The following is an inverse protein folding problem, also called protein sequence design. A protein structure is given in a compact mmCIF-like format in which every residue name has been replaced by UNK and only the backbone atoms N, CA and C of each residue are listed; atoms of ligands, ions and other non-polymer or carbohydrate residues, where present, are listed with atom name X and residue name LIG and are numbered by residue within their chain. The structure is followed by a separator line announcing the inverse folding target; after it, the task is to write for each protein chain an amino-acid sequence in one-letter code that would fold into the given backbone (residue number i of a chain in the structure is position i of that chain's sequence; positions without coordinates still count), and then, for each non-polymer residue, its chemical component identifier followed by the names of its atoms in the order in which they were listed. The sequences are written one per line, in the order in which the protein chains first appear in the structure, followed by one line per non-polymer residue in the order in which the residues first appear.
data_IF_076727259757
#
_entry.id   IF_076727259757
#
_cell.length_a   1.000
_cell.length_b   1.000
_cell.length_c   1.000
_cell.angle_alpha   90.00
_cell.angle_beta   90.00
_cell.angle_gamma   90.00
#
_symmetry.space_group_name_H-M   'P 1'
#
loop_
_entity.id
_entity.type
_entity.pdbx_description
1 polymer ?
#
# COMPACT_ATOMS: atom_id res chain seq x y z
N UNK A 1 28.16 33.68 2.90
CA UNK A 1 28.06 32.62 3.71
C UNK A 1 28.68 31.32 2.96
N UNK A 2 27.78 30.62 1.75
CA UNK A 2 27.49 30.32 1.13
C UNK A 2 29.30 30.13 -0.19
N UNK A 3 29.28 30.80 -0.57
CA UNK A 3 30.87 30.89 -0.95
C UNK A 3 31.76 30.65 -0.26
N UNK A 4 31.94 31.06 0.73
CA UNK A 4 33.22 30.62 1.53
C UNK A 4 33.40 29.03 1.63
N UNK A 5 32.19 28.30 1.91
CA UNK A 5 31.89 27.19 2.50
C UNK A 5 32.37 26.08 0.78
N UNK A 6 31.62 26.78 -0.64
CA UNK A 6 32.31 26.56 -1.44
C UNK A 6 33.61 26.30 -1.90
N UNK A 7 34.28 27.56 -1.53
CA UNK A 7 35.82 27.07 -1.77
C UNK A 7 36.70 26.68 -0.79
N UNK A 8 36.06 26.47 0.47
CA UNK A 8 36.49 25.52 1.36
C UNK A 8 36.44 23.80 0.99
N UNK A 9 35.13 23.56 0.21
CA UNK A 9 34.90 22.57 0.05
C UNK A 9 35.84 22.21 -1.44
N UNK A 10 35.91 22.93 -2.49
CA UNK A 10 36.86 23.02 -3.29
C UNK A 10 37.94 22.70 -3.14
N UNK A 11 38.66 23.73 -2.24
CA UNK A 11 40.43 23.57 -1.81
C UNK A 11 40.58 22.25 -0.86
N UNK A 12 39.72 21.42 -0.27
CA UNK A 12 39.88 20.56 0.49
C UNK A 12 39.66 19.01 -0.40
N UNK A 13 38.83 19.41 -1.78
CA UNK A 13 38.92 18.17 -2.76
C UNK A 13 39.60 18.40 -3.80
N UNK A 14 40.71 19.53 -4.35
CA UNK A 14 41.98 19.51 -4.64
C UNK A 14 43.35 19.22 -3.75
N UNK A 15 43.24 18.93 -2.69
CA UNK A 15 44.42 18.71 -1.58
C UNK A 15 44.66 17.40 -1.40
N UNK A 16 46.33 16.71 -1.69
CA UNK A 16 46.53 15.36 -1.91
C UNK A 16 47.47 15.61 -1.01
N UNK A 17 47.70 16.26 0.33
CA UNK A 17 48.46 16.46 1.24
C UNK A 17 47.67 15.35 2.50
N UNK A 18 46.23 15.13 2.23
CA UNK A 18 45.22 13.86 2.92
C UNK A 18 46.40 12.47 3.29
N UNK A 19 46.54 12.18 4.77
CA UNK A 19 47.43 10.69 4.58
C UNK A 19 46.06 9.83 4.53
N UNK A 20 46.14 9.17 3.52
CA UNK A 20 44.90 7.70 3.38
C UNK A 20 43.55 6.86 4.76
N UNK A 21 44.54 7.21 5.58
CA UNK A 21 43.99 6.47 6.88
C UNK A 21 42.75 8.10 7.02
N UNK A 22 42.68 9.21 6.80
CA UNK A 22 42.23 10.20 6.88
C UNK A 22 40.87 10.64 5.91
N UNK A 23 41.14 10.34 4.96
CA UNK A 23 40.35 10.02 4.02
C UNK A 23 39.38 8.70 3.91
N UNK A 24 40.32 7.64 4.31
CA UNK A 24 38.87 6.48 4.00
C UNK A 24 38.37 6.81 5.63
N UNK A 25 38.92 7.30 6.84
CA UNK A 25 38.05 7.80 7.66
C UNK A 25 36.72 8.28 7.61
N UNK A 26 36.28 9.03 6.50
CA UNK A 26 35.51 10.07 6.18
C UNK A 26 34.43 9.38 5.03
N UNK A 27 35.22 8.57 4.13
CA UNK A 27 34.75 7.93 3.33
C UNK A 27 33.33 6.52 3.65
N UNK A 28 34.13 5.87 4.00
CA UNK A 28 33.89 4.55 4.70
C UNK A 28 32.63 4.56 5.52
N UNK A 29 32.43 5.51 6.35
CA UNK A 29 31.09 5.63 7.09
C UNK A 29 30.02 5.99 5.98
N UNK A 30 30.36 7.15 5.06
CA UNK A 30 29.55 7.25 3.85
C UNK A 30 29.10 5.95 2.87
N UNK A 31 30.45 5.32 2.73
CA UNK A 31 30.04 4.25 1.60
C UNK A 31 28.74 3.55 2.30
N UNK A 32 29.34 3.08 4.08
CA UNK A 32 28.53 2.12 4.64
C UNK A 32 26.83 2.27 4.78
N UNK A 33 26.76 3.89 5.18
CA UNK A 33 25.70 4.47 4.84
C UNK A 33 24.95 4.53 3.81
N UNK A 34 25.25 4.26 2.85
CA UNK A 34 24.80 4.40 1.13
C UNK A 34 24.63 3.04 1.17
N UNK A 35 25.32 2.10 0.93
CA UNK A 35 24.56 0.83 0.92
C UNK A 35 23.76 0.31 1.60
N UNK A 36 23.78 0.75 3.29
CA UNK A 36 22.80 0.29 3.95
C UNK A 36 21.20 0.95 3.29
N UNK A 37 21.53 2.13 3.08
CA UNK A 37 20.40 2.87 2.41
C UNK A 37 20.00 2.22 1.43
N UNK A 38 20.46 1.84 0.38
CA UNK A 38 20.10 1.37 -1.09
C UNK A 38 19.67 -0.40 -0.11
N UNK A 39 19.56 -0.88 0.25
CA UNK A 39 19.13 -1.78 1.21
C UNK A 39 17.74 -1.56 1.40
N UNK A 40 18.07 -0.44 2.35
CA UNK A 40 16.63 -0.60 2.53
C UNK A 40 15.56 -0.22 2.13
N UNK A 41 16.02 0.97 1.14
CA UNK A 41 15.22 1.44 0.14
C UNK A 41 14.84 0.47 -0.91
N UNK A 42 15.67 -1.24 -1.27
CA UNK A 42 15.05 -1.93 -2.29
C UNK A 42 14.05 -2.84 -1.84
N UNK A 43 14.65 -3.04 -0.14
CA UNK A 43 13.47 -4.11 0.69
C UNK A 43 11.95 -3.09 0.90
N UNK A 44 11.88 -2.11 1.01
CA UNK A 44 10.61 -1.68 1.10
C UNK A 44 10.12 -1.19 0.22
N UNK A 45 10.86 -1.65 -1.62
CA UNK A 45 10.00 -1.01 -2.64
C UNK A 45 9.71 -2.54 -2.96
N UNK A 46 10.36 -3.55 -2.32
CA UNK A 46 9.92 -5.14 -2.52
C UNK A 46 8.91 -5.44 -1.97
N UNK A 47 8.67 -5.20 -0.65
CA UNK A 47 7.30 -5.33 0.30
C UNK A 47 6.15 -4.45 -0.30
N UNK A 48 6.30 -3.50 -0.65
CA UNK A 48 5.23 -2.53 -1.14
C UNK A 48 4.73 -3.52 -2.55
N UNK A 49 5.81 -3.91 -3.75
CA UNK A 49 5.15 -4.27 -5.11
C UNK A 49 4.60 -5.82 -4.58
N UNK A 50 4.86 -6.84 -3.47
CA UNK A 50 4.45 -7.73 -3.08
C UNK A 50 3.09 -7.74 -2.63
N UNK A 51 3.10 -6.45 -1.53
CA UNK A 51 1.54 -5.97 -1.03
C UNK A 51 0.43 -6.11 -1.94
N UNK A 52 1.44 -4.97 -3.13
CA UNK A 52 0.33 -4.47 -4.13
C UNK A 52 -0.73 -5.88 -4.80
N UNK A 53 0.68 -6.62 -5.41
CA UNK A 53 0.48 -7.64 -5.68
C UNK A 53 -0.58 -8.92 -5.27
N UNK A 54 -0.35 -8.54 -3.78
CA UNK A 54 -1.10 -9.47 -2.97
C UNK A 54 -2.56 -8.87 -3.14
N UNK A 55 -2.64 -7.81 -2.95
CA UNK A 55 -4.11 -7.21 -2.71
C UNK A 55 -4.90 -7.30 -4.18
N UNK A 56 -4.28 -7.36 -5.16
CA UNK A 56 -4.62 -7.67 -6.75
C UNK A 56 -4.81 -8.55 -6.75
N UNK A 57 -4.68 -9.74 -5.98
CA UNK A 57 -4.75 -11.43 -6.13
C UNK A 57 -6.44 -11.43 -5.78
N UNK A 58 -6.34 -11.06 -4.65
CA UNK A 58 -7.32 -10.96 -3.29
C UNK A 58 -8.62 -10.58 -4.41
N UNK A 59 -8.43 -9.03 -4.94
CA UNK A 59 -9.65 -8.37 -5.43
C UNK A 59 -10.34 -9.12 -6.99
N UNK A 60 -8.94 -9.72 -7.39
CA UNK A 60 -9.12 -11.13 -8.57
C UNK A 60 -9.69 -11.79 -8.31
N UNK A 61 -9.64 -12.97 -6.81
CA UNK A 61 -10.48 -14.02 -6.65
C UNK A 61 -11.91 -13.58 -6.15
N UNK A 62 -12.27 -12.63 -5.70
CA UNK A 62 -13.73 -11.84 -4.93
C UNK A 62 -14.19 -11.76 -6.16
N UNK A 63 -13.75 -11.14 -7.46
CA UNK A 63 -14.41 -10.91 -8.72
C UNK A 63 -15.06 -11.89 -9.71
N UNK A 64 -14.60 -13.07 -9.20
CA UNK A 64 -14.62 -14.22 -9.39
C UNK A 64 -15.58 -15.24 -8.69
N UNK A 65 -16.36 -15.00 -7.82
CA UNK A 65 -16.87 -15.38 -6.60
C UNK A 65 -18.32 -15.25 -6.85
N UNK A 66 -19.11 -16.62 -7.32
CA UNK A 66 -20.31 -15.88 -7.37
C UNK A 66 -21.46 -16.72 -6.03
N UNK A 67 -21.33 -17.31 -5.20
CA UNK A 67 -21.71 -17.69 -3.92
C UNK A 67 -21.45 -16.43 -3.15
N UNK A 68 -22.95 -16.15 -2.18
CA UNK A 68 -22.49 -15.66 -1.21
C UNK A 68 -21.25 -16.26 0.05
N UNK A 69 -20.47 -14.67 0.36
CA UNK A 69 -19.73 -14.79 1.20
C UNK A 69 -19.62 -14.39 2.33
N UNK A 70 -18.92 -14.64 3.10
CA UNK A 70 -19.53 -14.49 4.92
C UNK A 70 -18.08 -14.15 5.73
N UNK A 71 -17.87 -13.74 6.75
CA UNK A 71 -17.14 -13.68 7.85
C UNK A 71 -15.78 -14.22 7.75
N UNK A 72 -16.27 -15.99 7.59
CA UNK A 72 -15.01 -16.75 7.72
C UNK A 72 -14.55 -17.08 6.14
N UNK A 73 -14.83 -16.64 5.37
CA UNK A 73 -14.64 -16.44 3.53
C UNK A 73 -13.50 -14.99 3.77
N UNK A 74 -14.39 -13.85 4.38
CA UNK A 74 -13.18 -12.63 4.68
C UNK A 74 -12.01 -13.00 5.19
N UNK A 75 -12.11 -13.97 6.09
CA UNK A 75 -10.92 -13.52 7.15
C UNK A 75 -10.27 -14.82 6.95
N UNK A 76 -10.35 -16.23 5.79
CA UNK A 76 -9.29 -16.93 5.35
C UNK A 76 -8.56 -15.89 3.85
N UNK A 77 -9.24 -15.02 3.30
CA UNK A 77 -8.80 -14.03 2.65
C UNK A 77 -7.97 -13.00 2.89
N UNK A 78 -7.97 -12.22 4.26
CA UNK A 78 -6.71 -11.89 4.63
C UNK A 78 -5.44 -12.76 5.20
N UNK A 79 -6.10 -13.98 5.73
CA UNK A 79 -4.52 -14.59 5.61
C UNK A 79 -4.40 -15.34 4.62
N UNK A 80 -4.79 -15.02 3.50
CA UNK A 80 -3.65 -15.32 2.22
C UNK A 80 -3.17 -13.78 1.69
N UNK A 81 -4.09 -13.23 1.92
CA UNK A 81 -2.86 -11.68 1.77
C UNK A 81 -2.08 -11.95 2.76
N UNK A 82 -1.87 -12.16 4.10
CA UNK A 82 -1.09 -11.70 5.30
C UNK A 82 0.33 -12.74 4.40
N UNK A 83 -0.31 -13.62 3.69
CA UNK A 83 1.54 -15.17 3.59
C UNK A 83 1.13 -14.43 1.89
N UNK A 84 1.16 -13.74 1.05
CA UNK A 84 1.44 -13.15 -0.24
C UNK A 84 1.97 -11.64 0.19
N UNK A 85 1.53 -10.92 1.25
CA UNK A 85 2.67 -9.60 1.17
C UNK A 85 3.50 -10.01 2.28
N UNK A 86 3.83 -10.69 2.94
CA UNK A 86 5.31 -11.47 3.64
C UNK A 86 5.06 -10.68 4.81
N UNK A 87 4.15 -10.30 5.53
CA UNK A 87 4.01 -9.26 6.07
C UNK A 87 4.00 -9.76 7.70
N UNK A 88 4.88 -9.59 8.36
CA UNK A 88 5.30 -9.59 9.97
C UNK A 88 4.27 -8.67 10.83
N UNK A 89 4.09 -7.82 10.24
CA UNK A 89 3.10 -6.50 10.81
C UNK A 89 1.56 -6.85 10.80
N UNK A 90 0.51 -6.39 11.77
CA UNK A 90 -1.07 -6.60 11.57
C UNK A 90 -1.15 -5.89 10.00
N UNK A 91 -1.62 -6.74 9.61
CA UNK A 91 -2.44 -6.06 8.40
C UNK A 91 -3.62 -5.63 8.47
N UNK A 92 -4.41 -5.28 7.53
CA UNK A 92 -5.74 -4.95 6.84
C UNK A 92 -6.40 -5.04 6.07
N UNK A 93 -7.86 -5.78 5.72
CA UNK A 93 -8.39 -5.93 4.44
C UNK A 93 -9.71 -5.49 4.52
N UNK A 94 -10.38 -5.03 3.96
CA UNK A 94 -11.75 -3.86 3.65
C UNK A 94 -12.14 -4.66 2.48
N UNK A 95 -13.49 -5.35 2.48
CA UNK A 95 -14.11 -5.39 1.09
C UNK A 95 -15.73 -4.58 1.24
N UNK A 96 -15.92 -4.01 -0.22
CA UNK A 96 -17.40 -3.04 -0.09
C UNK A 96 -17.99 -3.37 -1.06
N UNK A 97 -18.78 -3.52 -1.41
CA UNK A 97 -19.65 -3.44 -2.96
C UNK A 97 -20.03 -2.41 -3.04
N UNK A 98 -19.95 -1.58 -3.79
CA UNK A 98 -20.72 -0.17 -4.54
C UNK A 98 -21.26 -0.22 -5.43
N UNK A 99 -22.75 0.25 -5.43
CA UNK A 99 -22.98 0.71 -6.82
C UNK A 99 -23.69 2.16 -6.92
N UNK A 100 -24.32 1.82 -8.56
CA UNK A 100 -24.10 3.50 -8.97
C UNK A 100 -25.48 3.81 -9.50
N UNK A 101 -26.08 4.84 -8.92
CA UNK A 101 -27.75 5.11 -9.38
C UNK A 101 -27.79 6.55 -9.62
N UNK A 102 -28.42 6.54 -11.20
CA UNK A 102 -28.45 7.66 -11.79
C UNK A 102 -29.76 8.47 -11.48
N UNK A 103 -30.58 7.85 -10.71
CA UNK A 103 -31.82 8.53 -9.79
C UNK A 103 -31.37 9.37 -8.68
N UNK A 104 -30.54 8.93 -7.71
CA UNK A 104 -29.93 9.74 -7.02
C UNK A 104 -28.49 10.06 -7.51
N UNK A 105 -28.12 10.04 -8.32
CA UNK A 105 -26.72 10.87 -9.29
C UNK A 105 -25.18 10.76 -8.24
N UNK A 106 -25.83 9.56 -7.82
CA UNK A 106 -24.63 9.13 -6.09
C UNK A 106 -24.06 7.88 -6.52
N UNK A 107 -22.92 7.39 -5.63
CA UNK A 107 -22.57 5.82 -5.00
C UNK A 107 -23.25 5.43 -3.87
N UNK A 108 -24.17 4.30 -4.15
CA UNK A 108 -24.84 3.61 -3.44
C UNK A 108 -23.73 2.65 -2.41
N UNK A 109 -23.72 2.77 -1.21
CA UNK A 109 -23.27 1.75 -0.38
C UNK A 109 -23.90 -0.16 -0.40
N UNK A 110 -23.46 -1.09 -0.86
CA UNK A 110 -24.28 -1.68 -0.77
C UNK A 110 -23.90 -2.30 0.37
N UNK A 111 -23.24 -3.09 0.74
CA UNK A 111 -22.19 -3.82 1.77
C UNK A 111 -21.28 -3.39 2.26
N UNK A 112 -20.42 -3.30 3.21
CA UNK A 112 -19.07 -3.21 4.31
C UNK A 112 -18.63 -4.09 4.86
N UNK A 113 -17.58 -4.99 4.83
CA UNK A 113 -17.12 -5.82 5.74
C UNK A 113 -15.04 -5.74 5.81
N UNK A 114 -15.04 -5.53 6.90
CA UNK A 114 -13.54 -5.68 7.21
C UNK A 114 -12.98 -6.81 8.26
N UNK A 115 -11.84 -7.11 8.33
CA UNK A 115 -10.91 -8.05 8.90
C UNK A 115 -9.50 -7.67 9.04
N UNK A 116 -9.45 -7.19 10.65
CA UNK A 116 -8.37 -6.17 11.05
C UNK A 116 -8.43 -4.93 11.70
N UNK A 117 -8.02 -3.86 11.51
CA UNK A 117 -8.45 -2.61 12.28
C UNK A 117 -9.22 -1.87 11.22
N UNK A 118 -8.97 -1.96 10.32
CA UNK A 118 -10.50 -1.19 9.49
C UNK A 118 -11.48 -1.40 9.88
N UNK A 119 -12.00 0.19 9.94
CA UNK A 119 -13.53 0.33 10.20
C UNK A 119 -14.09 0.34 8.94
N UNK A 120 -15.40 0.02 9.35
CA UNK A 120 -16.50 -0.41 7.67
C UNK A 120 -16.53 0.91 6.78
N UNK A 121 -16.51 0.58 5.40
CA UNK A 121 -16.69 1.91 4.56
C UNK A 121 -18.53 2.12 5.55
N UNK A 122 -18.59 3.47 5.46
CA UNK A 122 -20.08 4.45 5.68
C UNK A 122 -20.10 5.02 4.47
N UNK A 123 -21.74 4.91 4.47
CA UNK A 123 -22.69 5.95 2.83
C UNK A 123 -21.27 7.17 3.03
N UNK A 124 -21.68 7.81 4.28
CA UNK A 124 -21.18 9.38 4.40
C UNK A 124 -19.45 9.23 3.70
N UNK A 125 -18.55 8.18 4.50
CA UNK A 125 -16.84 8.25 3.94
C UNK A 125 -17.39 7.66 2.55
N UNK A 126 -18.00 7.19 1.34
CA UNK A 126 -18.03 6.45 0.20
C UNK A 126 -18.68 8.29 -0.50
N UNK A 127 -18.96 8.83 -0.29
CA UNK A 127 -18.99 10.07 -0.79
C UNK A 127 -17.72 11.01 -1.02
N UNK A 128 -17.15 10.97 0.21
CA UNK A 128 -15.51 11.43 0.32
C UNK A 128 -14.63 10.98 -0.88
N UNK A 129 -15.10 9.54 -1.45
CA UNK A 129 -13.89 8.43 -2.04
C UNK A 129 -14.52 9.07 -3.77
N UNK A 130 -15.77 9.77 -3.80
CA UNK A 130 -16.71 10.12 -5.28
C UNK A 130 -15.25 9.96 -6.35
N UNK A 131 -14.28 11.17 -5.95
CA UNK A 131 -13.37 11.66 -6.90
C UNK A 131 -12.10 10.11 -7.28
N UNK A 132 -12.75 9.22 -6.30
CA UNK A 132 -11.40 8.05 -6.94
C UNK A 132 -11.61 7.22 -7.91
N UNK A 133 -13.18 7.10 -7.50
CA UNK A 133 -14.04 5.94 -8.34
C UNK A 133 -14.18 6.38 -9.75
N UNK A 134 -14.29 5.09 -10.34
CA UNK A 134 -14.59 5.69 -11.72
C UNK A 134 -16.46 5.57 -12.39
N UNK A 135 -15.85 6.47 -13.26
CA UNK A 135 -17.46 6.92 -13.63
C UNK A 135 -18.61 5.36 -13.89
N UNK A 136 -19.85 4.75 -13.40
CA UNK A 136 -19.93 3.25 -13.68
C UNK A 136 -21.70 3.95 -14.48
N UNK A 137 -21.81 2.86 -14.88
CA UNK A 137 -23.59 2.69 -15.67
C UNK A 137 -24.44 2.74 -14.63
N UNK A 138 -25.51 2.69 -15.02
CA UNK A 138 -27.06 2.57 -13.72
C UNK A 138 -26.96 1.18 -13.26
N UNK A 139 -27.01 0.99 -12.35
CA UNK A 139 -26.76 -0.06 -11.61
C UNK A 139 -25.54 -1.15 -11.58
N UNK A 140 -24.27 -0.56 -12.37
CA UNK A 140 -23.52 -1.46 -12.28
C UNK A 140 -23.11 -1.66 -10.34
N UNK A 141 -22.14 -2.38 -10.15
CA UNK A 141 -21.32 -2.94 -9.01
C UNK A 141 -20.00 -2.88 -9.11
N UNK A 142 -19.05 -1.97 -8.50
CA UNK A 142 -17.73 -2.52 -8.42
C UNK A 142 -17.62 -2.98 -6.89
N UNK A 143 -16.53 -4.30 -6.77
CA UNK A 143 -15.99 -3.90 -5.34
C UNK A 143 -15.29 -3.50 -5.20
N UNK A 144 -14.90 -2.87 -4.08
CA UNK A 144 -13.90 -2.12 -3.65
C UNK A 144 -13.33 -2.85 -2.52
N UNK A 145 -11.71 -3.22 -3.02
CA UNK A 145 -11.13 -3.74 -2.11
C UNK A 145 -9.16 -3.29 -1.38
N UNK A 146 -10.00 -2.72 -0.27
CA UNK A 146 -8.62 -1.92 0.58
C UNK A 146 -7.64 -2.78 1.16
N UNK A 147 -6.57 -3.20 1.49
CA UNK A 147 -5.47 -3.19 2.31
C UNK A 147 -4.72 -2.00 3.22
N UNK A 148 -4.10 -2.46 3.75
CA UNK A 148 -2.96 -1.94 4.33
C UNK A 148 -2.41 -3.12 4.86
N UNK A 149 -0.54 -2.60 5.21
CA UNK A 149 0.42 -3.48 5.59
C UNK A 149 1.34 -2.15 5.91
N UNK A 150 2.15 -2.90 7.22
CA UNK A 150 3.12 -1.87 7.91
C UNK A 150 4.59 -2.64 7.26
N UNK A 151 5.70 -1.68 6.77
CA UNK A 151 6.65 -2.04 7.06
C UNK A 151 7.63 -1.23 7.75
N UNK A 152 8.42 -1.84 8.63
CA UNK A 152 9.36 -1.93 9.54
C UNK A 152 10.83 -2.03 9.02
N UNK A 153 11.50 -1.26 8.98
CA UNK A 153 12.77 -1.16 8.37
C UNK A 153 13.41 -1.92 9.58
N UNK A 154 14.74 -2.96 9.00
CA UNK A 154 15.59 -3.87 9.74
C UNK A 154 16.89 -2.27 10.50
N UNK A 155 16.59 -1.54 10.20
CA UNK A 155 17.61 -0.53 9.85
C UNK A 155 17.03 1.11 10.06
N UNK A 156 17.08 2.05 10.94
CA UNK A 156 16.62 3.46 10.93
C UNK A 156 17.94 4.23 10.09
N UNK A 157 18.02 4.35 8.66
CA UNK A 157 18.65 5.35 7.67
C UNK A 157 17.88 6.07 7.55
N UNK A 158 16.48 6.78 8.08
CA UNK A 158 15.87 8.09 7.61
C UNK A 158 14.33 7.56 7.13
N UNK A 159 14.63 6.42 6.53
CA UNK A 159 12.75 5.92 6.21
C UNK A 159 11.63 5.91 7.16
N UNK A 160 12.03 5.54 8.64
CA UNK A 160 11.50 4.93 9.51
C UNK A 160 9.72 4.30 8.99
N UNK A 161 8.82 3.84 9.78
CA UNK A 161 7.88 3.37 9.81
C UNK A 161 7.02 3.74 8.48
N UNK A 162 6.84 2.72 7.68
CA UNK A 162 5.69 3.07 6.28
C UNK A 162 4.73 2.22 6.14
N UNK A 163 3.31 3.14 6.27
CA UNK A 163 2.30 2.03 5.81
C UNK A 163 2.22 2.30 4.15
N UNK A 164 2.26 0.73 4.30
CA UNK A 164 1.42 0.50 2.39
C UNK A 164 0.10 -0.09 2.24
N UNK A 165 -1.05 1.24 1.72
CA UNK A 165 -2.11 0.80 1.85
C UNK A 165 -2.48 1.08 -0.03
N UNK A 166 -3.44 0.11 -0.31
CA UNK A 166 -3.68 -0.75 -1.64
C UNK A 166 -5.07 0.22 -1.48
N UNK A 167 -5.55 0.63 -2.59
CA UNK A 167 -7.08 0.86 -3.01
C UNK A 167 -7.52 0.30 -4.76
N UNK A 168 -8.41 -0.56 -4.69
CA UNK A 168 -8.42 -1.55 -5.73
C UNK A 168 -9.86 -1.31 -6.22
N UNK A 169 -10.36 -1.30 -7.23
CA UNK A 169 -12.03 -1.44 -7.84
C UNK A 169 -11.82 -2.23 -8.49
N UNK A 170 -12.65 -3.54 -8.72
CA UNK A 170 -13.10 -4.79 -9.70
C UNK A 170 -14.65 -4.90 -9.89
N UNK A 171 -14.84 -4.80 -11.56
CA UNK A 171 -16.27 -5.14 -11.34
C UNK A 171 -16.47 -7.08 -11.56
N UNK A 172 -17.65 -7.19 -10.43
CA UNK A 172 -17.71 -8.79 -10.19
C UNK A 172 -17.59 -9.20 -12.36
N UNK A 173 -17.60 -10.72 -12.68
CA UNK A 173 -16.81 -11.23 -13.57
C UNK A 173 -18.38 -12.12 -14.30
N UNK A 174 -18.29 -12.92 -13.00
CA UNK A 174 -19.60 -14.01 -13.38
C UNK A 174 -20.95 -13.81 -12.94
N UNK A 175 -21.29 -12.89 -12.04
CA UNK A 175 -22.00 -12.60 -10.86
C UNK A 175 -22.53 -10.71 -11.33
N UNK A 176 -23.78 -10.92 -11.01
CA UNK A 176 -24.07 -8.94 -11.41
C UNK A 176 -23.55 -8.16 -10.19
N UNK A 177 -23.30 -8.76 -9.03
CA UNK A 177 -22.92 -8.52 -7.41
C UNK A 177 -21.96 -9.62 -6.37
N UNK A 178 -21.10 -8.93 -5.79
CA UNK A 178 -20.79 -9.82 -4.70
C UNK A 178 -21.73 -9.79 -3.39
N UNK A 179 -21.96 -11.21 -3.34
CA UNK A 179 -23.48 -11.28 -2.47
C UNK A 179 -22.42 -11.53 -0.71
N UNK A 180 -23.37 -11.05 0.05
CA UNK A 180 -23.00 -11.37 1.67
C UNK A 180 -23.72 -12.67 2.37
N UNK A 181 -23.72 -13.45 3.01
CA UNK A 181 -24.11 -14.06 3.91
C UNK A 181 -23.79 -13.62 4.67
N UNK A 182 -24.57 -13.99 5.63
CA UNK A 182 -24.96 -13.75 7.62
C UNK A 182 -24.67 -14.48 8.31
#
# INVERSE_FOLDING_TARGET
MFKKFQTFLKNFAEDSKGTVAVEAAIILPLLMWSYMAMYIFFDAYQTRSSTEKAAFTISDILSRETAAIDTTYLANMRSLFDMLSESDSATGLRVSVISWSVVSDDYELEWSHTQGTFASLSADALNSLSERLPTMADGETLILVETYSTYEPALNVGLGDQQVSTFIFTRPRFAPQLVWSS
#
